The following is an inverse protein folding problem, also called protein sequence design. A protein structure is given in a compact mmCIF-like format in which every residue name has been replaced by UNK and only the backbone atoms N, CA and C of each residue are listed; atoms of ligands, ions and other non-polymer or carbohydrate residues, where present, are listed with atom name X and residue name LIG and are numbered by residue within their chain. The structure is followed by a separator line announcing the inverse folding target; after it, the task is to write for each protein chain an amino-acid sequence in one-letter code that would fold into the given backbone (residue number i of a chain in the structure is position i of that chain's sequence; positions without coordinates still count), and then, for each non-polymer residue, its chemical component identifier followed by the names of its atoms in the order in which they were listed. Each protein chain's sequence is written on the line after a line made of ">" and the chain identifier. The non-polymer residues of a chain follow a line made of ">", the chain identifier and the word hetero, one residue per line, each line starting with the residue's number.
data_IF_442387298905
#
_entry.id   IF_442387298905
#
_cell.length_a   1.000
_cell.length_b   1.000
_cell.length_c   1.000
_cell.angle_alpha   90.00
_cell.angle_beta   90.00
_cell.angle_gamma   90.00
#
_symmetry.space_group_name_H-M   'P 1'
#
loop_
_entity.id
_entity.type
_entity.pdbx_description
1 polymer ?
#
# COMPACT_ATOMS: atom_id res chain seq x y z
N UNK A 1 6.58 -19.44 -16.24
CA UNK A 1 4.88 -20.09 -15.90
C UNK A 1 4.29 -18.11 -15.76
N UNK A 2 2.94 -18.29 -16.28
CA UNK A 2 2.94 -16.55 -16.30
C UNK A 2 2.95 -15.98 -14.47
N UNK A 3 2.25 -16.79 -13.57
CA UNK A 3 2.41 -16.52 -11.81
C UNK A 3 3.37 -16.00 -11.60
N UNK A 4 4.77 -16.49 -12.30
CA UNK A 4 6.00 -16.42 -12.01
C UNK A 4 6.09 -14.87 -12.56
N UNK A 5 5.61 -14.69 -13.78
CA UNK A 5 6.03 -13.01 -14.28
C UNK A 5 5.09 -12.36 -13.81
N UNK A 6 3.71 -12.29 -13.52
CA UNK A 6 3.16 -11.94 -12.27
C UNK A 6 3.49 -11.17 -11.40
N UNK A 7 4.28 -12.21 -10.15
CA UNK A 7 4.27 -11.59 -9.16
C UNK A 7 6.27 -10.70 -9.09
N UNK A 8 6.64 -11.05 -10.16
CA UNK A 8 7.94 -9.85 -10.54
C UNK A 8 7.67 -8.67 -11.17
N UNK A 9 6.64 -8.64 -11.73
CA UNK A 9 6.17 -7.28 -12.25
C UNK A 9 5.42 -6.59 -11.19
N UNK A 10 4.26 -7.27 -9.80
CA UNK A 10 4.03 -6.86 -8.69
C UNK A 10 5.13 -6.63 -7.54
N UNK A 11 6.14 -7.29 -7.70
CA UNK A 11 7.17 -7.05 -6.87
C UNK A 11 8.22 -5.32 -7.39
N UNK A 12 8.19 -5.42 -8.14
CA UNK A 12 8.99 -4.53 -9.00
C UNK A 12 7.80 -3.06 -8.50
N UNK A 13 6.96 -3.16 -9.46
CA UNK A 13 5.58 -1.90 -9.11
C UNK A 13 5.67 -1.82 -7.02
N UNK A 14 5.86 -2.54 -6.54
CA UNK A 14 5.62 -2.19 -5.16
C UNK A 14 7.47 -1.52 -4.50
N UNK A 15 8.16 -2.08 -5.02
CA UNK A 15 9.69 -1.53 -5.16
C UNK A 15 9.43 -0.41 -5.45
N UNK A 16 8.82 0.03 -6.80
CA UNK A 16 9.10 1.67 -6.91
C UNK A 16 8.26 2.56 -6.38
N UNK A 17 6.69 2.21 -5.68
CA UNK A 17 5.93 2.60 -4.85
C UNK A 17 7.02 3.13 -3.45
N UNK A 18 7.22 2.25 -2.98
CA UNK A 18 8.00 2.61 -1.65
C UNK A 18 9.06 3.07 -2.12
N UNK A 19 10.03 3.67 -3.16
CA UNK A 19 11.29 4.14 -3.52
C UNK A 19 10.36 5.63 -3.41
N UNK A 20 9.29 5.88 -3.93
CA UNK A 20 8.57 7.31 -4.02
C UNK A 20 8.12 7.87 -2.72
N UNK A 21 7.40 6.70 -1.88
CA UNK A 21 6.65 7.14 -0.67
C UNK A 21 7.47 7.50 0.37
N UNK A 22 8.84 6.51 0.64
CA UNK A 22 9.90 6.91 1.55
C UNK A 22 10.41 8.84 1.84
N UNK A 23 9.96 8.90 0.88
CA UNK A 23 10.81 10.40 0.75
C UNK A 23 9.46 11.55 1.95
N UNK A 24 8.46 10.77 2.00
CA UNK A 24 7.42 10.94 2.98
C UNK A 24 7.37 10.33 4.42
N UNK A 25 7.36 11.07 5.50
CA UNK A 25 7.09 10.58 6.58
C UNK A 25 6.09 10.36 6.81
N UNK A 26 5.13 10.94 6.40
CA UNK A 26 3.75 10.77 6.42
C UNK A 26 3.16 9.74 6.19
N UNK A 27 3.57 9.14 4.75
CA UNK A 27 2.88 8.56 4.20
C UNK A 27 3.60 6.90 4.57
N UNK A 28 4.82 7.16 5.18
CA UNK A 28 5.32 5.88 5.62
C UNK A 28 4.96 5.60 6.96
N UNK A 29 4.39 6.47 7.96
CA UNK A 29 4.26 6.09 9.09
C UNK A 29 2.40 5.88 9.17
N UNK A 30 1.78 6.19 8.05
CA UNK A 30 0.25 5.38 7.24
C UNK A 30 0.56 4.26 7.29
N UNK A 31 1.21 4.09 6.21
CA UNK A 31 1.39 2.55 5.73
C UNK A 31 1.61 1.90 6.74
N UNK A 32 2.63 1.84 7.88
CA UNK A 32 3.05 1.37 9.07
C UNK A 32 1.70 0.73 9.65
N UNK A 33 0.84 1.78 10.70
CA UNK A 33 -0.17 1.78 11.09
C UNK A 33 -1.15 1.21 10.20
N UNK A 34 -1.45 0.73 9.19
CA UNK A 34 -2.27 0.37 8.13
C UNK A 34 -1.67 -1.12 8.40
N UNK A 35 -0.44 -1.29 8.30
CA UNK A 35 0.31 -2.89 8.18
C UNK A 35 0.21 -3.78 9.56
N UNK A 36 -0.02 -2.71 10.95
CA UNK A 36 -0.14 -3.65 12.47
C UNK A 36 -1.26 -3.91 11.94
N UNK A 37 -2.53 -3.13 11.04
CA UNK A 37 -4.19 -3.53 11.43
C UNK A 37 -4.42 -4.59 10.34
N UNK A 38 -2.97 -5.04 9.65
CA UNK A 38 -3.59 -5.91 8.91
C UNK A 38 -2.93 -7.35 9.51
N UNK A 39 -1.94 -7.36 10.42
CA UNK A 39 -1.02 -8.60 10.73
C UNK A 39 -2.25 -8.64 11.60
N UNK A 40 -2.67 -7.88 12.41
CA UNK A 40 -3.27 -8.33 13.32
C UNK A 40 -4.85 -8.84 12.88
N UNK A 41 -5.61 -8.51 12.05
CA UNK A 41 -6.58 -9.21 10.87
C UNK A 41 -6.14 -10.29 10.39
N UNK A 42 -5.09 -10.77 10.06
CA UNK A 42 -4.28 -12.20 10.00
C UNK A 42 -3.99 -13.03 11.25
N UNK A 43 -3.70 -12.47 12.54
CA UNK A 43 -3.35 -13.19 13.24
C UNK A 43 -4.90 -13.60 14.01
N UNK A 44 -5.90 -12.87 14.02
CA UNK A 44 -7.21 -13.57 14.20
C UNK A 44 -7.59 -14.31 13.18
N UNK A 45 -7.01 -14.42 12.31
CA UNK A 45 -7.52 -15.40 10.86
C UNK A 45 -8.68 -14.94 10.74
N UNK A 46 -9.29 -13.75 9.98
CA UNK A 46 -10.26 -12.98 9.54
C UNK A 46 -9.86 -12.55 8.53
N UNK A 47 -10.13 -13.57 7.00
CA UNK A 47 -9.69 -13.55 6.22
C UNK A 47 -10.22 -12.07 5.28
N UNK A 48 -11.93 -12.20 5.63
CA UNK A 48 -12.95 -10.65 5.36
C UNK A 48 -12.23 -9.40 5.22
N UNK A 49 -12.04 -9.40 7.10
CA UNK A 49 -11.13 -8.48 7.64
C UNK A 49 -9.57 -8.11 6.66
N UNK A 50 -8.70 -8.94 6.65
CA UNK A 50 -7.28 -8.83 6.50
C UNK A 50 -7.42 -8.25 4.96
N UNK A 51 -8.52 -8.55 3.69
CA UNK A 51 -8.75 -8.21 2.86
C UNK A 51 -9.18 -6.76 2.73
N UNK A 52 -10.30 -6.83 3.34
CA UNK A 52 -10.73 -5.18 3.39
C UNK A 52 -9.39 -4.06 4.10
N UNK A 53 -8.94 -4.49 5.35
CA UNK A 53 -7.87 -3.74 5.68
C UNK A 53 -6.39 -3.32 4.39
N UNK A 54 -5.83 -4.62 3.56
CA UNK A 54 -5.10 -4.28 2.41
C UNK A 54 -6.08 -3.53 1.36
N UNK A 55 -7.21 -3.34 1.31
CA UNK A 55 -7.83 -2.76 0.37
C UNK A 55 -8.05 -1.31 0.64
N UNK A 56 -8.32 -1.09 1.85
CA UNK A 56 -8.05 0.41 2.44
C UNK A 56 -6.50 1.11 2.22
N UNK A 57 -5.82 -0.34 3.00
CA UNK A 57 -4.20 0.52 2.43
C UNK A 57 -4.03 0.96 1.21
N UNK A 58 -3.95 0.26 0.81
CA UNK A 58 -3.88 0.67 -0.52
C UNK A 58 -4.66 1.69 -1.73
N UNK A 59 -5.47 1.79 -1.09
CA UNK A 59 -6.45 3.05 -1.72
C UNK A 59 -6.04 3.95 -0.81
N UNK A 60 -5.58 4.30 0.69
CA UNK A 60 -5.25 5.61 1.26
C UNK A 60 -3.69 5.69 0.84
N UNK A 61 -3.09 4.82 0.72
CA UNK A 61 -1.34 5.53 -0.13
C UNK A 61 -1.98 5.93 -1.39
N UNK A 62 -2.26 5.26 -2.14
CA UNK A 62 -2.61 5.90 -3.65
C UNK A 62 -2.80 7.35 -3.68
N UNK A 63 -4.06 7.83 -2.65
CA UNK A 63 -4.55 8.68 -2.15
C UNK A 63 -3.63 10.09 -1.75
N UNK A 64 -3.07 9.44 -0.73
CA UNK A 64 -1.65 10.26 0.03
C UNK A 64 -0.47 10.57 -0.96
N UNK A 65 0.01 9.71 -1.89
CA UNK A 65 0.52 9.94 -2.71
C UNK A 65 0.33 10.84 -4.02
N UNK A 66 -1.01 10.94 -4.33
CA UNK A 66 -1.89 11.51 -5.38
C UNK A 66 -1.24 13.08 -4.66
N UNK A 67 -2.10 13.22 -3.29
CA UNK A 67 -2.01 15.15 -2.86
C UNK A 67 -0.93 15.31 -2.41
N UNK A 68 0.61 14.51 -2.28
CA UNK A 68 1.56 14.93 -1.83
C UNK A 68 2.69 15.32 -3.04
N UNK A 69 2.62 14.68 -3.87
CA UNK A 69 3.57 13.83 -5.09
C UNK A 69 3.16 14.88 -6.03
N UNK A 70 1.55 15.21 -6.53
CA UNK A 70 1.20 15.56 -6.92
C UNK A 70 0.05 15.94 -7.19
N UNK A 71 0.06 17.58 -6.48
CA UNK A 71 -0.87 18.24 -5.33
C UNK A 71 -1.74 19.19 -6.71
N UNK A 72 -1.98 18.91 -7.63
CA UNK A 72 -2.06 19.90 -9.18
C UNK A 72 -2.86 18.52 -10.24
N UNK A 73 -3.16 17.52 -10.06
CA UNK A 73 -3.17 16.57 -10.57
C UNK A 73 -4.54 16.50 -11.09
N UNK A 74 -5.77 16.65 -10.38
CA UNK A 74 -6.67 17.02 -10.11
C UNK A 74 -8.05 17.87 -9.77
N UNK A 75 -6.65 19.45 -10.00
CA UNK A 75 -7.40 20.52 -10.03
C UNK A 75 -7.77 21.28 -11.39
#
# INVERSE_FOLDING_TARGET
>A
PFLSQFYNKLRNLSSLTRNITQRSILIEKKSQESHLTIINAIEERDEEKSEYCMREHLRTTCRLMADYFYPNLFK
#
